data_IF_675284377201
#
_entry.id   IF_675284377201
#
_cell.length_a   1.000
_cell.length_b   1.000
_cell.length_c   1.000
_cell.angle_alpha   90.00
_cell.angle_beta   90.00
_cell.angle_gamma   90.00
#
_symmetry.space_group_name_H-M   'P 1'
#
loop_
_entity.id
_entity.type
_entity.pdbx_description
1 polymer ?
#
# COMPACT_ATOMS: atom_id res chain seq x y z
N UNK A 1 -13.36 -5.83 -12.80
CA UNK A 1 -12.34 -5.44 -12.14
C UNK A 1 -12.35 -3.87 -11.33
N UNK A 2 -13.26 -3.04 -11.90
CA UNK A 2 -13.86 -2.08 -10.90
C UNK A 2 -14.64 -2.33 -10.14
N UNK A 3 -15.57 -3.02 -9.87
CA UNK A 3 -16.06 -3.65 -8.76
C UNK A 3 -16.13 -4.72 -8.23
N UNK A 4 -14.79 -5.02 -8.33
CA UNK A 4 -13.62 -5.99 -7.70
C UNK A 4 -13.26 -5.02 -7.11
N UNK A 5 -12.71 -3.75 -7.17
CA UNK A 5 -12.04 -2.34 -6.73
C UNK A 5 -13.20 -2.07 -5.54
N UNK A 6 -14.31 -1.35 -6.14
CA UNK A 6 -15.39 -1.35 -5.10
C UNK A 6 -15.46 -2.10 -3.51
N UNK A 7 -15.73 -3.47 -4.09
CA UNK A 7 -15.87 -4.51 -3.08
C UNK A 7 -14.89 -4.29 -1.56
N UNK A 8 -13.29 -4.35 -2.47
CA UNK A 8 -12.01 -4.08 -1.60
C UNK A 8 -12.29 -2.85 -0.73
N UNK A 9 -12.59 -1.91 -1.53
CA UNK A 9 -12.77 -0.48 -0.48
C UNK A 9 -13.75 -0.73 0.38
N UNK A 10 -15.42 -1.07 -0.22
CA UNK A 10 -16.02 -1.63 1.01
C UNK A 10 -15.27 -2.11 2.29
N UNK A 11 -14.75 -3.29 1.78
CA UNK A 11 -13.89 -4.29 3.42
C UNK A 11 -12.88 -3.35 4.02
N UNK A 12 -12.02 -2.62 3.20
CA UNK A 12 -11.54 -1.86 3.98
C UNK A 12 -11.93 -0.54 5.46
N UNK A 13 -13.06 0.21 4.30
CA UNK A 13 -14.03 0.97 5.10
C UNK A 13 -14.55 0.17 6.01
N UNK A 14 -15.17 -1.48 6.08
CA UNK A 14 -15.70 -1.81 7.35
C UNK A 14 -14.33 -1.77 8.48
N UNK A 15 -13.44 -2.09 8.14
CA UNK A 15 -12.41 -2.71 8.97
C UNK A 15 -11.79 -1.50 9.47
N UNK A 16 -11.56 -0.08 8.68
CA UNK A 16 -11.50 1.49 9.45
C UNK A 16 -12.22 1.47 10.72
N UNK A 17 -13.80 1.58 10.07
CA UNK A 17 -15.27 1.43 11.34
C UNK A 17 -14.77 0.49 12.53
N UNK A 18 -14.61 -0.54 12.29
CA UNK A 18 -14.78 -1.79 13.46
C UNK A 18 -13.09 -2.04 13.10
N UNK A 19 -12.44 -2.40 13.86
CA UNK A 19 -11.41 -3.48 13.99
C UNK A 19 -11.17 -4.46 14.11
N UNK A 20 -12.29 -5.06 14.89
CA UNK A 20 -12.65 -6.47 14.84
C UNK A 20 -13.47 -6.84 14.06
N UNK A 21 -13.85 -6.25 13.00
CA UNK A 21 -14.62 -7.25 11.29
C UNK A 21 -12.99 -7.99 10.69
N UNK A 22 -12.09 -7.87 11.25
CA UNK A 22 -10.69 -8.27 10.56
C UNK A 22 -10.92 -9.84 11.69
N UNK A 23 -11.22 -9.76 12.41
CA UNK A 23 -11.66 -11.26 13.31
C UNK A 23 -12.92 -12.00 12.34
N UNK A 24 -13.52 -11.36 12.61
CA UNK A 24 -14.97 -11.78 11.74
C UNK A 24 -14.75 -12.34 10.56
N UNK A 25 -13.64 -11.91 9.32
CA UNK A 25 -13.59 -12.25 7.97
C UNK A 25 -12.54 -13.51 8.34
N UNK A 26 -11.95 -13.50 9.50
CA UNK A 26 -11.14 -14.96 9.46
C UNK A 26 -12.09 -16.28 10.38
N UNK A 27 -13.30 -15.73 10.88
CA UNK A 27 -14.10 -16.86 11.35
C UNK A 27 -15.32 -17.34 10.29
N UNK A 28 -15.66 -16.57 9.58
CA UNK A 28 -17.08 -16.72 8.55
C UNK A 28 -16.65 -17.64 7.29
N UNK A 29 -15.18 -17.16 6.44
CA UNK A 29 -14.90 -17.60 5.07
C UNK A 29 -15.83 -17.11 4.23
N UNK A 30 -17.21 -16.65 4.78
CA UNK A 30 -18.45 -16.76 3.56
C UNK A 30 -18.62 -15.26 3.64
N UNK A 31 -18.17 -14.18 3.79
CA UNK A 31 -18.33 -12.78 3.88
C UNK A 31 -18.45 -12.99 2.19
N UNK A 32 -19.48 -12.18 1.14
CA UNK A 32 -19.49 -11.84 0.18
C UNK A 32 -18.30 -10.56 -0.48
N UNK A 33 -17.44 -10.08 -0.03
CA UNK A 33 -16.60 -9.46 -0.43
C UNK A 33 -15.16 -9.96 -0.09
N UNK A 34 -15.01 -11.34 0.55
CA UNK A 34 -13.82 -11.77 0.13
C UNK A 34 -13.02 -12.54 -0.67
N UNK A 35 -14.04 -12.87 -1.88
CA UNK A 35 -13.64 -13.20 -3.59
C UNK A 35 -12.74 -12.13 -4.22
N UNK A 36 -13.98 -10.75 -3.77
CA UNK A 36 -13.16 -9.80 -4.60
C UNK A 36 -11.70 -9.07 -3.47
N UNK A 37 -11.43 -9.32 -2.76
CA UNK A 37 -10.32 -8.97 -1.82
C UNK A 37 -9.27 -10.05 -2.40
N UNK A 38 -9.58 -11.35 -2.71
CA UNK A 38 -8.82 -11.86 -3.26
C UNK A 38 -8.20 -12.06 -4.28
N UNK A 39 -9.20 -11.38 -5.02
CA UNK A 39 -9.16 -10.82 -6.67
C UNK A 39 -7.42 -9.86 -6.51
N UNK A 40 -8.23 -8.83 -5.73
CA UNK A 40 -7.05 -7.68 -5.88
C UNK A 40 -5.47 -7.91 -5.24
N UNK A 41 -5.80 -8.73 -3.87
CA UNK A 41 -4.55 -8.95 -3.11
C UNK A 41 -3.73 -9.99 -3.87
N UNK A 42 -4.59 -11.21 -5.10
CA UNK A 42 -3.82 -11.64 -6.10
C UNK A 42 -3.13 -10.67 -6.95
N UNK A 43 -3.83 -10.08 -7.33
CA UNK A 43 -3.13 -8.84 -8.77
C UNK A 43 -2.39 -8.66 -8.24
N UNK A 44 -1.74 -7.86 -6.51
CA UNK A 44 -1.14 -6.91 -6.14
C UNK A 44 0.04 -8.21 -6.27
N UNK A 45 0.16 -9.56 -5.44
CA UNK A 45 0.80 -10.67 -5.52
C UNK A 45 1.45 -10.97 -6.71
N UNK A 46 0.96 -11.40 -7.70
CA UNK A 46 1.55 -11.32 -8.74
C UNK A 46 2.16 -10.74 -9.87
N UNK A 47 2.16 -9.46 -9.47
CA UNK A 47 2.87 -8.11 -9.97
C UNK A 47 4.03 -8.23 -9.07
N UNK A 48 3.64 -8.31 -7.82
CA UNK A 48 5.54 -8.36 -6.94
C UNK A 48 6.20 -9.31 -7.37
N UNK A 49 5.80 -10.68 -7.36
CA UNK A 49 6.40 -11.75 -8.26
C UNK A 49 6.93 -11.22 -9.29
N UNK A 50 6.23 -10.71 -10.51
CA UNK A 50 6.94 -10.17 -11.46
C UNK A 50 8.28 -9.68 -11.61
N UNK A 51 8.43 -8.52 -10.56
CA UNK A 51 9.51 -7.39 -10.34
C UNK A 51 10.29 -8.06 -9.89
N UNK A 52 9.71 -8.80 -8.78
CA UNK A 52 11.13 -10.04 -7.89
C UNK A 52 12.17 -10.42 -8.64
N UNK A 53 11.22 -11.08 -9.87
CA UNK A 53 12.24 -11.97 -10.82
C UNK A 53 13.35 -11.18 -11.67
N UNK A 54 13.09 -9.68 -11.48
CA UNK A 54 13.87 -8.41 -12.03
C UNK A 54 14.36 -7.69 -11.74
N UNK A 55 14.37 -8.27 -9.53
CA UNK A 55 15.19 -7.48 -8.69
C UNK A 55 15.99 -8.13 -7.79
N UNK A 56 17.00 -8.20 -7.90
CA UNK A 56 18.07 -9.08 -7.11
C UNK A 56 18.36 -8.38 -5.72
N UNK A 57 17.28 -8.28 -4.65
CA UNK A 57 17.25 -7.44 -3.56
C UNK A 57 18.08 -9.07 -2.74
N UNK A 58 18.87 -8.36 -1.78
CA UNK A 58 19.25 -8.97 -0.19
C UNK A 58 18.51 -9.25 0.62
N UNK A 59 18.60 -9.90 1.48
CA UNK A 59 17.17 -10.15 2.59
C UNK A 59 17.08 -9.22 3.05
N UNK A 60 18.54 -8.28 3.63
CA UNK A 60 18.00 -7.17 4.71
C UNK A 60 16.75 -6.22 3.77
N UNK A 61 17.26 -5.48 2.44
CA UNK A 61 17.10 -4.56 1.92
C UNK A 61 15.19 -5.19 1.74
N UNK A 62 15.19 -6.89 1.00
CA UNK A 62 13.82 -6.79 0.96
C UNK A 62 13.15 -7.01 1.93
N UNK A 63 13.33 -7.30 3.22
CA UNK A 63 12.81 -7.40 4.75
C UNK A 63 12.32 -5.49 4.70
N UNK A 64 12.95 -4.59 4.76
CA UNK A 64 13.00 -3.51 5.07
C UNK A 64 11.61 -2.77 3.76
N UNK A 65 12.12 -3.24 2.68
CA UNK A 65 10.83 -2.49 1.49
C UNK A 65 9.45 -3.50 2.07
N UNK A 66 9.53 -4.30 2.81
CA UNK A 66 8.36 -5.30 3.08
C UNK A 66 7.81 -4.27 4.80
N UNK A 67 8.29 -4.48 5.34
CA UNK A 67 8.23 -3.60 6.48
C UNK A 67 7.78 -2.51 6.79
N UNK A 68 8.67 -1.08 6.04
CA UNK A 68 8.20 0.12 6.25
C UNK A 68 7.59 0.39 5.48
N UNK A 69 6.09 1.12 5.66
CA UNK A 69 5.10 1.30 4.88
C UNK A 69 5.96 2.74 4.16
N UNK A 70 6.77 3.39 4.23
CA UNK A 70 6.89 4.70 3.48
C UNK A 70 8.26 4.75 2.79
N UNK A 71 8.50 5.24 1.77
CA UNK A 71 9.88 5.07 1.07
C UNK A 71 10.25 6.83 0.77
N UNK A 72 11.34 7.15 0.24
CA UNK A 72 12.05 8.15 -0.52
C UNK A 72 13.18 7.73 -0.88
N UNK A 73 13.16 8.38 -2.45
CA UNK A 73 14.17 8.56 -3.33
C UNK A 73 15.45 9.29 -2.94
N UNK A 74 16.68 9.41 -2.30
CA UNK A 74 17.12 10.66 -1.77
C UNK A 74 18.77 10.17 -2.98
N UNK A 75 18.85 11.12 -4.15
CA UNK A 75 19.69 11.13 -4.89
C UNK A 75 20.55 12.31 -4.60
N UNK A 76 21.86 11.80 -4.53
CA UNK A 76 22.80 12.54 -4.08
C UNK A 76 24.03 13.09 -5.36
N UNK A 77 24.65 13.87 -5.81
CA UNK A 77 25.80 13.86 -6.78
C UNK A 77 26.88 14.12 -5.73
N UNK A 78 28.13 13.44 -5.83
CA UNK A 78 29.03 12.99 -5.34
C UNK A 78 30.18 13.23 -6.47
N UNK A 79 30.67 14.37 -5.96
CA UNK A 79 32.17 15.38 -6.85
C UNK A 79 33.17 14.45 -6.80
N UNK A 80 33.58 13.59 -7.36
CA UNK A 80 34.90 13.10 -7.34
C UNK A 80 35.49 13.74 -8.03
N UNK A 81 37.16 13.30 -7.95
CA UNK A 81 38.53 14.28 -9.27
C UNK A 81 38.78 13.61 -10.69
N UNK A 82 37.37 12.87 -10.65
CA UNK A 82 37.48 11.88 -12.37
C UNK A 82 36.09 11.94 -12.98
N UNK A 83 35.12 13.16 -12.25
CA UNK A 83 34.19 13.30 -13.08
C UNK A 83 33.36 12.82 -11.68
N UNK A 84 31.71 13.22 -12.38
CA UNK A 84 30.90 13.15 -10.68
C UNK A 84 30.59 12.30 -10.84
N UNK A 85 30.13 10.98 -9.48
CA UNK A 85 29.34 10.11 -9.59
C UNK A 85 28.04 10.54 -8.93
N UNK A 86 26.69 9.86 -9.57
CA UNK A 86 25.35 9.82 -8.65
C UNK A 86 25.89 9.18 -8.08
N UNK A 87 25.28 9.28 -6.78
CA UNK A 87 24.74 7.81 -5.72
C UNK A 87 23.34 7.68 -5.44
N UNK A 88 22.35 7.05 -5.56
CA UNK A 88 20.92 6.95 -5.06
C UNK A 88 21.15 5.51 -3.70
N UNK A 89 19.75 6.52 -3.06
CA UNK A 89 19.54 5.55 -2.24
C UNK A 89 18.27 5.63 -1.63
N UNK A 90 17.58 4.41 -1.27
CA UNK A 90 16.21 4.52 -0.81
C UNK A 90 16.52 4.39 0.26
N UNK A 91 15.60 5.47 1.20
CA UNK A 91 15.21 5.93 3.09
C UNK A 91 13.74 5.02 3.06
N UNK A 92 13.97 3.87 3.80
CA UNK A 92 12.78 3.24 4.19
C UNK A 92 12.24 3.93 5.96
N UNK A 93 11.09 4.86 5.75
CA UNK A 93 10.32 4.93 6.63
C UNK A 93 8.86 4.46 7.27
N UNK A 94 8.08 5.29 8.51
CA UNK A 94 7.02 4.85 8.82
C UNK A 94 7.05 3.72 9.92
N UNK A 95 6.03 3.71 10.78
CA UNK A 95 6.14 2.39 11.78
C UNK A 95 5.11 1.18 11.22
N UNK A 96 6.13 0.29 11.35
CA UNK A 96 6.04 -1.03 10.59
C UNK A 96 4.57 -1.20 11.23
N UNK A 97 3.33 -2.43 10.48
CA UNK A 97 2.58 -2.59 10.65
C UNK A 97 1.91 -4.29 10.52
N UNK A 98 0.54 -4.47 11.13
CA UNK A 98 0.54 -5.91 11.10
C UNK A 98 -0.33 -6.19 9.79
N UNK A 99 0.20 -7.08 9.12
CA UNK A 99 0.04 -7.12 7.11
C UNK A 99 -1.38 -7.95 7.30
N UNK A 100 -2.20 -8.68 8.07
CA UNK A 100 -3.51 -9.05 8.38
C UNK A 100 -4.68 -8.01 8.71
N UNK A 101 -4.35 -7.46 10.39
CA UNK A 101 -5.13 -6.60 10.59
C UNK A 101 -5.05 -5.21 10.23
N UNK A 102 -3.55 -4.48 9.64
CA UNK A 102 -4.00 -3.57 9.26
C UNK A 102 -3.38 -2.21 10.23
N UNK A 103 -3.25 -3.02 11.45
CA UNK A 103 -2.86 -2.06 12.60
C UNK A 103 -1.84 -2.14 12.63
N UNK A 104 -1.11 -0.49 13.10
CA UNK A 104 -0.16 0.25 13.16
C UNK A 104 0.60 -1.07 14.56
N UNK A 105 2.30 -0.85 14.33
CA UNK A 105 2.81 -1.75 15.61
C UNK A 105 2.76 -0.42 16.85
N UNK A 106 2.84 -0.56 17.91
CA UNK A 106 3.07 -0.20 18.71
C UNK A 106 4.44 0.05 19.52
N UNK A 107 5.67 -0.81 19.13
CA UNK A 107 7.12 -0.66 18.94
C UNK A 107 7.20 0.40 17.60
N UNK A 108 8.20 1.45 18.49
CA UNK A 108 8.63 2.30 18.15
C UNK A 108 10.22 2.13 17.12
N UNK A 109 10.02 0.92 16.00
CA UNK A 109 11.66 0.56 15.30
C UNK A 109 11.70 2.10 14.79
N UNK A 110 12.69 2.72 16.17
CA UNK A 110 13.64 3.86 15.79
C UNK A 110 14.09 4.13 14.73
N UNK A 111 14.43 3.69 13.90
CA UNK A 111 15.64 3.51 12.48
C UNK A 111 14.51 3.78 11.22
N UNK A 112 14.62 4.27 10.69
CA UNK A 112 14.58 4.92 9.21
C UNK A 112 16.02 3.57 8.65
N UNK A 113 15.89 3.34 7.94
CA UNK A 113 16.78 1.85 6.85
C UNK A 113 17.04 2.71 5.81
N UNK A 114 18.52 3.32 5.16
CA UNK A 114 19.05 3.56 4.17
C UNK A 114 19.92 2.55 3.30
N UNK A 115 19.52 2.33 2.05
CA UNK A 115 19.89 1.21 0.99
C UNK A 115 20.63 1.89 -0.15
N UNK A 116 21.95 1.71 0.00
CA UNK A 116 22.57 2.32 -1.87
C UNK A 116 22.28 1.19 -3.04
N UNK A 117 21.64 2.34 -4.15
CA UNK A 117 20.84 1.41 -5.18
C UNK A 117 21.22 2.13 -6.18
N UNK A 118 21.15 1.06 -7.19
CA UNK A 118 22.01 1.29 -8.48
C UNK A 118 20.59 2.18 -9.46
N UNK A 119 21.09 3.38 -10.10
CA UNK A 119 20.08 4.29 -10.61
C UNK A 119 19.31 3.42 -11.30
N UNK A 120 19.11 2.53 -11.96
CA UNK A 120 18.05 1.49 -12.70
C UNK A 120 17.20 0.89 -12.13
N UNK A 121 17.78 0.44 -11.33
CA UNK A 121 17.21 -0.14 -10.14
C UNK A 121 15.83 0.30 -9.25
N UNK A 122 15.75 1.93 -8.73
CA UNK A 122 15.24 2.84 -7.97
C UNK A 122 13.91 2.35 -8.39
N UNK A 123 13.53 2.40 -9.79
CA UNK A 123 11.93 2.72 -10.07
C UNK A 123 11.61 1.32 -9.98
N UNK A 124 12.68 -0.11 -9.82
CA UNK A 124 11.50 -1.36 -9.76
C UNK A 124 11.19 -1.35 -8.13
N UNK A 125 12.41 -0.94 -7.66
CA UNK A 125 12.16 -1.09 -6.32
C UNK A 125 10.99 -0.66 -5.67
N UNK A 126 10.60 1.01 -5.70
CA UNK A 126 9.77 1.96 -5.51
C UNK A 126 8.04 1.18 -6.38
N UNK A 127 8.10 0.21 -7.07
CA UNK A 127 7.02 -0.32 -7.71
C UNK A 127 7.18 -1.75 -7.17
N UNK A 128 7.77 -1.93 -6.51
CA UNK A 128 7.53 -3.25 -5.35
C UNK A 128 7.37 -3.16 -4.18
N UNK A 129 7.74 -2.30 -3.88
CA UNK A 129 7.45 -1.19 -2.37
C UNK A 129 6.10 -0.77 -2.69
N UNK A 130 5.91 0.26 -3.84
CA UNK A 130 3.52 0.67 -3.71
C UNK A 130 2.72 -0.61 -3.83
N UNK A 131 3.15 -1.63 -4.36
CA UNK A 131 2.38 -2.89 -4.35
C UNK A 131 2.44 -3.95 -2.86
N UNK A 132 3.70 -3.86 -2.51
CA UNK A 132 3.64 -4.23 -1.22
C UNK A 132 2.59 -3.52 -0.11
N UNK A 133 2.66 -2.37 -0.03
CA UNK A 133 2.32 -1.47 0.92
C UNK A 133 0.62 -0.84 0.31
N UNK A 134 0.05 -1.42 -0.95
CA UNK A 134 -0.66 -0.92 -1.86
C UNK A 134 -2.00 -0.83 -0.72
N UNK A 135 -2.52 -2.08 0.20
CA UNK A 135 -3.18 -2.58 0.85
C UNK A 135 -3.52 -1.46 1.98
N UNK A 136 -2.50 -1.43 2.43
CA UNK A 136 -2.18 -0.39 4.10
C UNK A 136 -2.72 0.92 3.36
N UNK A 137 -1.89 1.24 2.22
CA UNK A 137 -2.06 2.85 1.98
C UNK A 137 -3.52 3.28 2.00
N UNK A 138 -4.14 2.39 0.92
CA UNK A 138 -5.73 2.54 0.59
C UNK A 138 -6.55 2.21 2.13
N UNK A 139 -6.59 1.49 3.18
CA UNK A 139 -7.04 1.47 4.23
C UNK A 139 -6.73 2.63 5.21
N UNK A 140 -5.40 3.44 4.78
CA UNK A 140 -4.95 4.63 5.30
C UNK A 140 -5.89 5.77 4.96
N UNK A 141 -6.30 5.65 4.00
CA UNK A 141 -7.29 6.44 2.70
C UNK A 141 -8.94 6.33 3.55
N UNK A 142 -9.40 4.98 3.22
CA UNK A 142 -10.40 4.98 3.77
C UNK A 142 -10.45 5.12 5.33
N UNK A 143 -9.51 5.27 5.93
CA UNK A 143 -9.64 5.56 7.85
C UNK A 143 -10.01 7.01 7.79
N UNK A 144 -9.21 8.26 7.04
CA UNK A 144 -9.20 9.31 7.18
C UNK A 144 -10.63 9.62 6.24
N UNK A 145 -10.78 9.11 5.75
CA UNK A 145 -12.24 9.42 4.68
C UNK A 145 -13.44 8.67 6.22
N UNK A 146 -13.30 8.08 6.68
CA UNK A 146 -14.28 7.51 7.85
C UNK A 146 -14.23 8.60 8.92
N UNK A 147 -13.05 8.95 9.46
CA UNK A 147 -12.85 10.34 10.58
C UNK A 147 -13.63 11.12 10.00
N UNK A 148 -13.36 11.44 8.81
CA UNK A 148 -13.72 13.27 8.03
C UNK A 148 -15.14 13.06 8.53
N UNK A 149 -15.87 11.82 8.25
CA UNK A 149 -17.23 11.94 7.99
C UNK A 149 -18.11 11.64 9.95
N UNK A 150 -16.81 11.08 10.47
CA UNK A 150 -17.53 10.98 11.81
C UNK A 150 -17.16 12.83 12.60
N UNK A 151 -16.43 13.28 12.22
CA UNK A 151 -16.17 14.59 12.65
C UNK A 151 -17.24 15.49 12.12
N UNK A 152 -17.75 15.63 11.04
CA UNK A 152 -18.52 16.40 10.26
C UNK A 152 -20.38 15.85 11.13
N UNK A 153 -20.23 14.70 11.58
CA UNK A 153 -21.63 14.09 11.47
C UNK A 153 -21.43 13.00 13.00
N UNK A 154 -21.43 14.00 14.05
CA UNK A 154 -21.69 12.52 15.22
C UNK A 154 -22.24 11.12 15.46
N UNK A 155 -23.48 11.58 14.83
CA UNK A 155 -24.63 11.00 15.01
C UNK A 155 -24.75 9.35 14.07
N UNK A 156 -24.05 9.60 13.21
CA UNK A 156 -23.94 8.74 11.98
C UNK A 156 -23.19 6.89 11.78
N UNK A 157 -24.52 5.97 12.28
CA UNK A 157 -24.15 4.79 12.25
C UNK A 157 -22.90 3.85 11.37
N UNK A 158 -22.30 3.00 11.79
CA UNK A 158 -21.49 2.58 10.68
C UNK A 158 -21.92 2.06 9.38
N UNK A 159 -23.01 1.70 9.03
CA UNK A 159 -23.50 1.54 7.98
C UNK A 159 -23.61 3.04 6.97
N UNK A 160 -23.72 4.26 7.88
CA UNK A 160 -24.52 5.19 6.94
C UNK A 160 -23.60 5.95 6.71
N UNK A 161 -22.23 5.47 6.84
CA UNK A 161 -20.67 6.00 7.22
C UNK A 161 -19.98 5.42 6.05
N UNK A 162 -20.29 4.02 5.65
CA UNK A 162 -20.02 3.14 4.44
C UNK A 162 -20.78 3.77 3.50
N UNK A 163 -22.14 3.91 3.21
CA UNK A 163 -22.70 4.24 2.53
C UNK A 163 -22.49 5.71 2.12
N UNK A 164 -21.93 6.52 2.45
CA UNK A 164 -21.39 7.92 2.28
C UNK A 164 -20.24 8.24 1.45
N UNK A 165 -18.74 7.17 2.43
CA UNK A 165 -17.95 6.60 1.76
C UNK A 165 -17.97 6.23 0.35
N UNK A 166 -18.97 5.31 -0.01
CA UNK A 166 -19.41 4.84 -1.61
C UNK A 166 -19.86 5.15 -2.12
N UNK A 167 -20.68 6.37 -1.50
CA UNK A 167 -21.10 7.54 -2.59
C UNK A 167 -20.48 8.84 -3.22
N UNK A 168 -19.20 8.77 -2.76
CA UNK A 168 -18.33 9.53 -3.21
C UNK A 168 -17.28 9.23 -4.34
N UNK A 169 -18.74 9.17 -5.45
CA UNK A 169 -17.56 8.38 -6.76
C UNK A 169 -16.32 9.18 -7.32
N UNK A 170 -16.05 10.01 -6.76
CA UNK A 170 -14.76 10.74 -7.38
C UNK A 170 -13.51 10.56 -6.83
N UNK A 171 -13.92 10.32 -5.32
CA UNK A 171 -13.15 9.59 -4.25
C UNK A 171 -12.31 8.27 -5.05
N UNK A 172 -13.51 7.46 -4.89
CA UNK A 172 -13.44 5.87 -5.30
C UNK A 172 -12.82 5.86 -6.48
N UNK A 173 -12.86 6.48 -7.87
CA UNK A 173 -12.47 6.82 -8.92
C UNK A 173 -10.96 6.92 -8.75
N UNK A 174 -11.19 8.64 -8.55
CA UNK A 174 -9.48 8.31 -8.07
C UNK A 174 -8.56 7.25 -7.35
N UNK A 175 -9.59 6.89 -7.27
CA UNK A 175 -8.19 5.13 -5.70
C UNK A 175 -7.82 4.35 -6.99
N UNK A 176 -9.66 3.73 -7.83
CA UNK A 176 -9.31 3.08 -8.90
C UNK A 176 -8.27 3.59 -9.96
N UNK A 177 -8.53 4.73 -10.14
CA UNK A 177 -7.05 5.05 -11.66
C UNK A 177 -5.74 4.64 -11.28
N UNK A 178 -5.41 5.28 -10.05
CA UNK A 178 -3.74 5.26 -9.56
C UNK A 178 -3.67 3.57 -9.39
N UNK A 179 -4.72 2.81 -8.69
CA UNK A 179 -4.35 1.31 -8.61
C UNK A 179 -4.21 0.91 -10.26
N UNK A 180 -4.88 1.13 -11.11
CA UNK A 180 -4.76 0.93 -12.75
C UNK A 180 -3.65 1.61 -13.02
N UNK A 181 -3.07 2.22 -12.90
CA UNK A 181 -2.04 3.18 -13.14
C UNK A 181 -0.72 2.53 -12.29
N UNK A 182 -0.47 1.97 -10.99
CA UNK A 182 0.43 1.61 -10.99
C UNK A 182 0.27 0.22 -11.56
N UNK A 183 -0.14 -0.50 -11.65
CA UNK A 183 -0.18 -2.25 -12.46
C UNK A 183 0.32 -1.96 -13.85
N UNK A 184 -0.47 -0.56 -14.61
CA UNK A 184 0.38 0.06 -15.59
C UNK A 184 1.71 -0.68 -15.85
N UNK A 185 2.14 0.49 -15.08
CA UNK A 185 3.59 1.23 -14.66
C UNK A 185 4.20 -0.55 -14.34
N UNK A 186 4.16 -1.75 -13.74
CA UNK A 186 4.80 -2.82 -13.84
C UNK A 186 4.61 -3.56 -14.58
N UNK A 187 3.52 -3.56 -15.87
CA UNK A 187 3.48 -3.87 -16.78
C UNK A 187 4.62 -3.52 -18.06
N UNK A 188 4.91 -1.92 -18.22
CA UNK A 188 6.04 -1.51 -18.87
C UNK A 188 7.07 -2.08 -18.48
N UNK A 189 7.47 -2.38 -17.39
CA UNK A 189 8.50 -2.72 -16.71
C UNK A 189 9.00 -4.39 -17.01
N UNK A 190 7.87 -4.73 -17.15
CA UNK A 190 7.98 -6.35 -16.95
C UNK A 190 7.63 -6.63 -18.31
N UNK A 191 7.57 -6.20 -18.92
CA UNK A 191 7.39 -6.54 -20.56
C UNK A 191 9.16 -7.06 -21.28
#
# INVERSE_FOLDING_TARGET
MKESFKSYMELLINIALDSDTVQALEKDNDMPLLPCMKRIDGMLTENRKRLLSKLHLDKSFKRALESFPELKVITREVKTKSGGRSVSKIKMTGKTYNKQTLKMSKTNPKMSQEFAVEPEKIHLCSLYHSLQHHKYHVYLKCKEEVLSLRKRNKDLRPEEILQLCMKNRKWVEELFEKFGELLNHVQQKCL
#
